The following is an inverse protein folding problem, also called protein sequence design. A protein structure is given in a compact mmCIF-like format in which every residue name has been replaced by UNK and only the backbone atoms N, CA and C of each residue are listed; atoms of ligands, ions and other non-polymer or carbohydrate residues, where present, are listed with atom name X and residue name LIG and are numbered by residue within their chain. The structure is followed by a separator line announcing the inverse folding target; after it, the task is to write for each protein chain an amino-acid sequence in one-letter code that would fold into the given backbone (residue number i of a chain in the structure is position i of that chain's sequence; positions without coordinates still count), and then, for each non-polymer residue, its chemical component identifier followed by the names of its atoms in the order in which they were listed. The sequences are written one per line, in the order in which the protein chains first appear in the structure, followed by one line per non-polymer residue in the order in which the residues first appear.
data_IF_675485610288
#
_entry.id   IF_675485610288
#
_cell.length_a   1.000
_cell.length_b   1.000
_cell.length_c   1.000
_cell.angle_alpha   90.00
_cell.angle_beta   90.00
_cell.angle_gamma   90.00
#
_symmetry.space_group_name_H-M   'P 1'
#
loop_
_entity.id
_entity.type
_entity.pdbx_description
1 polymer ?
#
# COMPACT_ATOMS: atom_id res chain seq x y z
N UNK A 1 -3.96 0.34 10.25
CA UNK A 1 -3.49 1.98 10.35
C UNK A 1 -4.46 2.82 10.38
N UNK A 2 -5.48 2.99 10.01
CA UNK A 2 -6.66 3.77 10.22
C UNK A 2 -7.19 4.36 11.62
N UNK A 3 -7.12 3.34 12.63
CA UNK A 3 -7.23 3.36 13.85
C UNK A 3 -6.33 4.25 14.66
N UNK A 4 -4.52 4.16 14.40
CA UNK A 4 -3.71 4.62 14.63
C UNK A 4 -3.30 6.00 14.70
N UNK A 5 -4.22 6.69 12.92
CA UNK A 5 -4.61 7.64 12.25
C UNK A 5 -4.71 8.82 13.18
N UNK A 6 -3.95 10.22 13.37
CA UNK A 6 -4.53 11.16 14.00
C UNK A 6 -6.09 11.46 13.33
N UNK A 7 -6.58 12.61 13.94
CA UNK A 7 -7.69 12.57 13.55
C UNK A 7 -7.98 13.29 11.90
N UNK A 8 -7.24 14.27 11.62
CA UNK A 8 -6.63 14.51 10.21
C UNK A 8 -5.94 13.72 9.50
N UNK A 9 -5.74 12.35 9.90
CA UNK A 9 -5.05 11.66 9.53
C UNK A 9 -5.97 10.98 8.07
N UNK A 10 -5.37 10.72 6.87
CA UNK A 10 -5.42 9.66 5.56
C UNK A 10 -4.83 8.92 5.08
N UNK A 11 -5.45 7.97 5.05
CA UNK A 11 -4.83 6.23 4.77
C UNK A 11 -5.82 6.39 2.99
N UNK A 12 -4.61 6.31 1.96
CA UNK A 12 -5.33 6.23 0.42
C UNK A 12 -4.87 4.22 0.25
N UNK A 13 -5.90 3.71 0.70
CA UNK A 13 -5.92 2.19 0.18
C UNK A 13 -6.01 1.70 -1.04
N UNK A 14 -5.33 1.05 -1.86
CA UNK A 14 -5.25 0.85 -3.26
C UNK A 14 -6.00 -0.71 -2.73
N UNK A 15 -6.90 -1.25 -3.51
CA UNK A 15 -7.22 -2.58 -3.90
C UNK A 15 -7.53 -3.35 -5.22
N UNK A 16 -7.50 -4.27 -6.10
CA UNK A 16 -7.84 -4.58 -7.30
C UNK A 16 -8.54 -5.56 -7.22
N UNK A 17 -9.44 -6.17 -5.78
CA UNK A 17 -10.38 -6.84 -5.87
C UNK A 17 -11.58 -6.26 -5.31
N UNK A 18 -12.42 -5.83 -6.07
CA UNK A 18 -13.54 -5.23 -5.86
C UNK A 18 -14.23 -6.12 -4.76
N UNK A 19 -14.04 -7.33 -4.81
CA UNK A 19 -15.02 -8.18 -3.86
C UNK A 19 -14.58 -7.96 -1.95
N UNK A 20 -13.12 -8.16 -1.98
CA UNK A 20 -12.04 -7.54 -0.93
C UNK A 20 -12.44 -6.12 -0.34
N UNK A 21 -12.64 -5.39 -1.55
CA UNK A 21 -13.07 -3.90 -1.28
C UNK A 21 -14.04 -3.55 -0.54
N UNK A 22 -15.36 -4.49 -0.85
CA UNK A 22 -16.56 -4.00 -0.18
C UNK A 22 -16.50 -4.94 0.97
N UNK A 23 -15.88 -5.45 1.40
CA UNK A 23 -15.85 -6.00 2.93
C UNK A 23 -14.80 -5.44 3.48
N UNK A 24 -13.88 -4.75 3.28
CA UNK A 24 -12.99 -3.43 3.87
C UNK A 24 -13.60 -2.36 4.14
N UNK A 25 -14.67 -2.22 3.16
CA UNK A 25 -15.47 -0.46 3.68
C UNK A 25 -16.09 -0.64 4.34
N UNK A 26 -17.13 -2.30 4.46
CA UNK A 26 -18.13 -1.99 5.80
C UNK A 26 -17.24 -2.76 7.03
N UNK A 27 -16.08 -2.85 7.00
CA UNK A 27 -14.98 -2.61 8.66
C UNK A 27 -14.79 -1.39 8.98
N UNK A 28 -14.62 -0.61 7.51
CA UNK A 28 -14.02 0.77 8.31
C UNK A 28 -15.28 1.69 9.00
N UNK A 29 -16.24 1.17 7.95
CA UNK A 29 -17.69 2.07 8.62
C UNK A 29 -17.93 1.38 10.03
N UNK A 30 -17.73 -0.40 10.02
CA UNK A 30 -18.09 -0.32 11.75
C UNK A 30 -17.12 0.01 12.85
N UNK A 31 -15.39 0.24 12.30
CA UNK A 31 -14.64 0.85 13.39
C UNK A 31 -14.90 2.03 12.96
N UNK A 32 -15.55 2.97 12.88
CA UNK A 32 -15.83 4.53 12.62
C UNK A 32 -14.94 4.52 11.75
N UNK A 33 -14.01 4.42 11.28
CA UNK A 33 -12.63 5.30 10.38
C UNK A 33 -12.98 5.61 9.06
N UNK A 34 -13.81 5.20 8.59
CA UNK A 34 -14.32 5.31 7.11
C UNK A 34 -14.16 7.03 6.54
N UNK A 35 -13.86 7.67 7.56
CA UNK A 35 -13.66 9.11 7.05
C UNK A 35 -11.96 9.54 6.80
N UNK A 36 -11.15 8.62 7.32
CA UNK A 36 -9.90 8.51 7.33
C UNK A 36 -9.15 7.29 6.28
N UNK A 37 -10.08 6.98 5.51
CA UNK A 37 -9.87 6.16 4.23
C UNK A 37 -10.25 6.29 3.09
N UNK A 38 -9.74 7.01 1.93
CA UNK A 38 -9.75 6.96 0.99
C UNK A 38 -9.13 5.28 0.12
N UNK A 39 -10.62 4.77 -0.35
CA UNK A 39 -10.03 3.65 -1.46
C UNK A 39 -9.94 3.86 -2.52
N UNK A 40 -9.13 3.48 -3.60
CA UNK A 40 -8.62 3.55 -5.00
C UNK A 40 -8.66 2.16 -5.40
N UNK A 41 -10.23 1.86 -6.00
CA UNK A 41 -10.09 0.92 -6.59
C UNK A 41 -9.63 0.50 -8.51
N UNK A 42 -8.47 -0.66 -8.10
CA UNK A 42 -7.81 -0.65 -9.34
C UNK A 42 -6.23 -1.48 -9.53
N UNK A 43 -5.57 -1.45 -10.02
CA UNK A 43 -4.12 -1.69 -9.91
C UNK A 43 -3.95 -0.78 -9.15
N UNK A 44 -2.41 -0.88 -7.87
CA UNK A 44 -1.84 0.26 -7.12
C UNK A 44 -1.25 0.81 -7.92
N UNK A 45 -0.10 0.33 -8.88
CA UNK A 45 0.64 1.12 -10.23
C UNK A 45 0.34 2.35 -10.66
N UNK A 46 -1.63 2.03 -10.88
CA UNK A 46 -1.74 3.11 -11.63
C UNK A 46 -2.13 4.38 -10.93
N UNK A 47 -2.76 3.57 -9.49
CA UNK A 47 -3.31 4.69 -8.39
C UNK A 47 -2.34 5.96 -8.58
N UNK A 48 -0.70 5.15 -8.19
CA UNK A 48 0.64 5.69 -7.76
C UNK A 48 1.26 6.68 -8.58
N UNK A 49 1.09 6.19 -10.27
CA UNK A 49 1.28 6.87 -11.41
C UNK A 49 0.33 8.08 -10.97
N UNK A 50 -1.07 7.79 -10.73
CA UNK A 50 -1.85 9.27 -10.89
C UNK A 50 -1.89 10.07 -9.95
N UNK A 51 -1.19 9.76 -8.81
CA UNK A 51 -0.89 10.63 -7.77
C UNK A 51 0.22 10.93 -7.82
N UNK A 52 0.95 10.69 -8.43
CA UNK A 52 2.31 11.70 -8.96
C UNK A 52 1.91 12.45 -9.97
N UNK A 53 1.34 11.97 -11.31
CA UNK A 53 0.57 13.06 -11.93
C UNK A 53 0.02 14.37 -11.37
N UNK A 54 -0.59 13.90 -10.61
CA UNK A 54 -1.51 14.88 -9.50
C UNK A 54 -1.03 16.03 -9.08
N UNK A 55 0.65 15.94 -8.59
CA UNK A 55 1.39 16.39 -8.01
C UNK A 55 1.39 16.12 -6.20
N UNK A 56 0.75 15.12 -6.24
CA UNK A 56 1.85 14.62 -4.78
C UNK A 56 2.51 14.16 -4.35
N UNK A 57 3.56 14.61 -5.13
CA UNK A 57 5.20 14.35 -4.70
C UNK A 57 5.22 14.22 -3.13
N UNK A 58 6.41 13.93 -2.72
CA UNK A 58 6.80 13.89 -1.28
C UNK A 58 4.95 13.94 -0.19
N UNK A 59 4.59 14.02 -0.35
CA UNK A 59 3.30 14.11 0.79
C UNK A 59 2.69 12.85 1.32
N UNK A 60 3.41 12.37 1.51
CA UNK A 60 3.43 10.57 2.17
C UNK A 60 4.06 10.51 2.93
N UNK A 61 3.78 10.15 4.35
CA UNK A 61 4.94 10.14 5.95
C UNK A 61 5.09 8.58 5.60
N UNK A 62 4.49 7.60 5.19
CA UNK A 62 4.40 6.18 5.25
C UNK A 62 3.89 5.23 4.13
N UNK A 63 4.36 4.71 3.71
CA UNK A 63 3.61 3.20 2.80
C UNK A 63 3.76 2.01 3.38
N UNK A 64 2.93 1.41 2.98
CA UNK A 64 2.74 -0.45 3.49
C UNK A 64 2.45 -0.80 2.11
N UNK A 65 3.07 -1.92 1.81
CA UNK A 65 3.64 -2.84 0.26
C UNK A 65 3.39 -4.35 0.90
N UNK A 66 1.96 -4.76 0.92
CA UNK A 66 1.82 -5.91 0.54
C UNK A 66 0.78 -6.71 -0.49
N UNK A 67 1.69 -6.70 -2.09
CA UNK A 67 0.91 -6.85 -2.80
C UNK A 67 1.78 -7.99 -3.29
N UNK A 68 1.28 -8.31 -4.82
CA UNK A 68 1.97 -8.52 -6.05
C UNK A 68 3.62 -8.90 -5.85
N UNK A 69 4.26 -9.64 -5.32
CA UNK A 69 5.29 -9.91 -5.02
C UNK A 69 6.75 -9.22 -6.19
N UNK A 70 6.36 -9.92 -7.42
CA UNK A 70 6.42 -9.39 -8.85
C UNK A 70 7.06 -7.81 -8.84
N UNK A 71 6.18 -7.10 -8.55
CA UNK A 71 5.67 -5.45 -8.70
C UNK A 71 6.44 -4.52 -7.83
N UNK A 72 7.45 -5.32 -6.71
CA UNK A 72 8.02 -4.67 -5.55
C UNK A 72 8.97 -3.78 -6.46
N UNK A 73 9.64 -4.25 -7.17
CA UNK A 73 10.86 -2.72 -7.73
C UNK A 73 9.88 -1.64 -8.28
N UNK A 74 8.91 -2.22 -8.87
CA UNK A 74 7.63 -1.23 -9.31
C UNK A 74 7.07 -0.18 -8.18
N UNK A 75 6.51 -1.12 -7.26
CA UNK A 75 5.93 0.14 -6.30
C UNK A 75 6.89 0.66 -5.40
N UNK A 76 8.68 -0.03 -4.77
CA UNK A 76 9.69 0.68 -4.88
C UNK A 76 9.80 2.54 -5.29
N UNK A 77 9.68 1.73 -6.58
CA UNK A 77 10.10 3.70 -6.96
C UNK A 77 9.31 4.84 -7.31
N UNK A 78 8.10 3.63 -7.38
CA UNK A 78 6.57 5.19 -7.55
C UNK A 78 6.55 5.20 -6.16
N UNK A 79 6.94 4.80 -4.99
CA UNK A 79 6.48 5.16 -3.49
C UNK A 79 7.78 6.00 -3.35
N UNK A 80 9.06 6.14 -3.95
CA UNK A 80 10.22 7.04 -3.46
C UNK A 80 10.10 8.43 -4.02
N UNK A 81 9.15 8.95 -5.32
CA UNK A 81 8.53 9.96 -5.57
C UNK A 81 7.29 10.36 -4.37
N UNK A 82 6.07 9.91 -3.70
CA UNK A 82 5.24 9.78 -2.96
C UNK A 82 5.56 10.12 -1.51
N UNK A 83 6.71 9.59 -0.99
CA UNK A 83 6.69 9.60 0.20
C UNK A 83 7.64 10.68 0.13
N UNK A 84 7.57 11.10 1.70
CA UNK A 84 8.70 12.31 1.65
C UNK A 84 9.98 11.97 2.43
N UNK A 85 11.62 12.89 2.06
CA UNK A 85 12.07 12.37 2.97
C UNK A 85 12.01 12.32 4.47
N UNK A 86 12.86 11.53 4.81
CA UNK A 86 12.26 11.13 6.32
C UNK A 86 11.02 10.43 6.45
N UNK A 87 10.34 9.82 5.52
CA UNK A 87 9.22 8.96 6.16
C UNK A 87 9.76 7.45 5.69
N UNK A 88 8.48 6.82 5.86
CA UNK A 88 9.01 5.09 5.95
C UNK A 88 8.10 4.23 4.67
N UNK A 89 9.03 3.15 4.00
CA UNK A 89 8.08 2.68 3.05
C UNK A 89 8.46 1.31 3.47
N UNK A 90 7.44 0.17 4.19
CA UNK A 90 7.76 -1.10 4.66
C UNK A 90 7.20 -1.72 2.94
N UNK A 91 7.78 -3.10 3.07
CA UNK A 91 7.42 -4.05 2.46
C UNK A 91 7.14 -5.67 3.01
N UNK A 92 6.07 -6.16 2.80
CA UNK A 92 5.78 -7.42 3.54
C UNK A 92 6.20 -8.14 2.94
N UNK A 93 6.32 -9.37 3.90
CA UNK A 93 6.66 -11.09 3.02
C UNK A 93 7.95 -10.94 2.75
N UNK A 94 9.06 -9.97 2.83
CA UNK A 94 10.83 -10.24 2.19
C UNK A 94 11.18 -11.34 2.23
N UNK A 95 11.03 -12.27 3.31
CA UNK A 95 11.16 -13.63 3.21
C UNK A 95 10.76 -14.81 2.57
N UNK A 96 9.74 -14.28 2.59
CA UNK A 96 9.18 -15.09 1.26
C UNK A 96 9.05 -17.04 1.33
N UNK A 97 8.36 -17.10 3.30
CA UNK A 97 8.68 -18.05 3.70
C UNK A 97 10.34 -19.21 3.16
N UNK A 98 10.88 -18.48 4.18
CA UNK A 98 12.52 -18.49 4.05
C UNK A 98 12.91 -19.30 2.79
N UNK A 99 12.03 -18.85 0.88
CA UNK A 99 13.09 -19.01 0.03
C UNK A 99 14.08 -18.48 -0.29
N UNK A 100 14.06 -16.97 0.24
CA UNK A 100 15.20 -16.60 -0.31
C UNK A 100 16.29 -17.04 0.21
N UNK A 101 16.67 -18.11 1.17
CA UNK A 101 17.57 -19.02 1.77
C UNK A 101 17.39 -19.74 1.44
N UNK A 102 16.71 -20.53 0.28
CA UNK A 102 17.11 -22.07 -0.45
C UNK A 102 18.25 -21.74 -1.35
N UNK A 103 19.43 -22.62 -0.82
CA UNK A 103 20.44 -22.30 -1.41
C UNK A 103 19.82 -23.03 -3.41
N UNK A 104 18.58 -24.09 -3.57
CA UNK A 104 18.56 -24.73 -4.62
C UNK A 104 17.22 -23.42 -5.30
N UNK A 105 16.96 -22.68 -4.81
CA UNK A 105 15.99 -21.72 -5.40
C UNK A 105 14.82 -22.00 -5.84
N UNK A 106 13.95 -23.50 -5.37
CA UNK A 106 12.83 -24.29 -5.64
C UNK A 106 11.90 -23.80 -5.25
N UNK A 107 10.83 -23.84 -6.11
CA UNK A 107 9.31 -22.96 -6.20
C UNK A 107 8.81 -24.07 -5.66
N UNK A 108 8.34 -24.73 -4.99
CA UNK A 108 7.09 -25.73 -4.72
C UNK A 108 6.10 -24.72 -5.18
#
# INVERSE_FOLDING_TARGET
MALVLPERGCLVACEKDATSLDVAKRYYERAGVSHKVDVRHGLAADTLRSMIQNGEACRYDFAFVDAEKRMYQQYFELLLQLVRVGGVIVLDNVLWHGKVADPLGKSN
#
